data_IF_069145697473
#
_entry.id   IF_069145697473
#
_cell.length_a   1.000
_cell.length_b   1.000
_cell.length_c   1.000
_cell.angle_alpha   90.00
_cell.angle_beta   90.00
_cell.angle_gamma   90.00
#
_symmetry.space_group_name_H-M   'P 1'
#
loop_
_entity.id
_entity.type
_entity.pdbx_description
1 polymer ?
#
# COMPACT_ATOMS: atom_id res chain seq x y z
N UNK A 1 20.96 5.98 19.73
CA UNK A 1 19.64 6.14 18.98
C UNK A 1 19.47 4.37 18.50
N UNK A 2 18.27 4.05 18.93
CA UNK A 2 17.68 2.92 18.38
C UNK A 2 16.93 2.87 17.48
N UNK A 3 17.40 2.43 15.94
CA UNK A 3 16.60 2.81 14.83
C UNK A 3 15.47 2.24 15.13
N UNK A 4 14.21 3.02 13.87
CA UNK A 4 13.42 2.28 14.20
C UNK A 4 12.94 1.05 13.49
N UNK A 5 12.35 0.33 14.44
CA UNK A 5 12.20 -0.86 13.83
C UNK A 5 11.12 -0.47 13.00
N UNK A 6 11.59 -0.98 11.73
CA UNK A 6 10.29 -0.78 10.13
C UNK A 6 9.66 -2.12 10.07
N UNK A 7 8.67 -2.28 10.22
CA UNK A 7 7.68 -3.46 10.31
C UNK A 7 7.94 -3.83 8.58
N UNK A 8 8.44 -5.14 8.82
CA UNK A 8 9.64 -5.42 7.42
C UNK A 8 8.46 -6.19 6.72
N UNK A 9 7.15 -6.43 7.04
CA UNK A 9 6.07 -7.15 6.09
C UNK A 9 4.78 -6.06 6.36
N UNK A 10 4.80 -5.78 5.17
CA UNK A 10 3.25 -5.53 4.33
C UNK A 10 4.15 -5.75 2.42
N UNK A 11 4.42 -7.34 2.76
CA UNK A 11 4.53 -7.78 1.61
C UNK A 11 3.41 -7.50 0.45
N UNK A 12 2.56 -6.83 0.39
CA UNK A 12 1.51 -6.60 -0.23
C UNK A 12 2.39 -6.33 -2.18
N UNK A 13 1.60 -6.89 -2.74
CA UNK A 13 2.51 -7.12 -4.42
C UNK A 13 1.33 -6.74 -5.27
N UNK A 14 1.10 -6.51 -6.24
CA UNK A 14 -0.02 -5.96 -7.14
C UNK A 14 0.74 -6.28 -8.68
N UNK A 15 -0.33 -6.83 -9.81
CA UNK A 15 0.13 -6.45 -10.89
C UNK A 15 -0.04 -5.28 -11.33
N UNK A 16 0.99 -4.52 -11.84
CA UNK A 16 0.82 -3.35 -13.20
C UNK A 16 0.44 -3.98 -14.17
N UNK A 17 -0.30 -2.41 -14.78
CA UNK A 17 -0.94 -2.41 -16.05
C UNK A 17 -0.03 -2.50 -17.33
N UNK A 18 1.77 -2.14 -16.28
CA UNK A 18 2.75 -2.63 -17.56
C UNK A 18 3.09 -3.99 -17.43
N UNK A 19 2.51 -5.27 -17.08
CA UNK A 19 3.25 -6.11 -17.01
C UNK A 19 4.07 -6.51 -15.56
N UNK A 20 4.60 -5.70 -14.92
CA UNK A 20 5.23 -5.06 -13.93
C UNK A 20 4.54 -5.78 -12.38
N UNK A 21 5.51 -5.65 -11.72
CA UNK A 21 5.17 -5.65 -9.73
C UNK A 21 5.40 -4.80 -9.39
N UNK A 22 4.42 -4.10 -9.36
CA UNK A 22 3.72 -3.14 -8.21
C UNK A 22 3.95 -3.58 -6.45
N UNK A 23 4.73 -3.13 -5.61
CA UNK A 23 4.84 -2.96 -4.31
C UNK A 23 4.26 -1.68 -3.55
N UNK A 24 4.02 -2.28 -2.27
CA UNK A 24 3.24 -1.35 -1.69
C UNK A 24 4.50 -0.44 -0.61
N UNK A 25 4.16 0.75 -0.92
CA UNK A 25 5.39 1.56 -0.41
C UNK A 25 4.54 2.80 1.12
N UNK A 26 3.18 3.09 0.99
CA UNK A 26 2.81 3.69 1.62
C UNK A 26 1.22 3.24 2.16
N UNK A 27 0.93 2.90 3.05
CA UNK A 27 -0.61 2.74 3.63
C UNK A 27 -0.84 4.18 4.74
N UNK A 28 -2.45 4.61 4.74
CA UNK A 28 -2.37 5.63 4.84
C UNK A 28 -3.84 5.61 5.73
N UNK A 29 -4.62 5.86 6.57
CA UNK A 29 -6.06 5.73 7.16
C UNK A 29 -6.60 7.04 6.19
N UNK A 30 -7.90 7.01 5.71
CA UNK A 30 -8.81 8.33 4.74
C UNK A 30 -9.54 8.69 5.82
N UNK A 31 -8.96 10.37 6.31
CA UNK A 31 -9.76 10.88 6.94
C UNK A 31 -11.14 11.06 6.30
N UNK A 32 -11.92 11.32 7.21
CA UNK A 32 -14.19 11.06 6.82
C UNK A 32 -14.10 9.91 6.02
N UNK A 33 -13.33 8.29 6.39
CA UNK A 33 -13.27 7.27 6.02
C UNK A 33 -12.71 6.27 6.74
N UNK A 34 -13.06 6.07 8.33
CA UNK A 34 -12.70 5.52 9.65
C UNK A 34 -12.51 3.83 9.18
N UNK A 35 -14.04 3.48 8.20
CA UNK A 35 -13.68 1.98 7.77
C UNK A 35 -12.48 2.00 6.69
N UNK A 36 -11.93 2.88 6.21
CA UNK A 36 -10.95 2.38 4.80
C UNK A 36 -9.82 3.16 5.10
N UNK A 37 -8.79 2.29 4.08
CA UNK A 37 -7.13 2.90 4.40
C UNK A 37 -6.84 3.10 2.65
N UNK A 38 -6.22 4.04 2.33
CA UNK A 38 -5.30 4.30 1.25
C UNK A 38 -3.79 3.38 1.32
N UNK A 39 -3.66 2.83 0.69
CA UNK A 39 -2.56 1.56 -0.15
C UNK A 39 -2.23 2.48 -1.41
N UNK A 40 -0.87 2.96 -1.30
CA UNK A 40 -0.35 3.14 -2.59
C UNK A 40 1.31 1.85 -2.84
N UNK A 41 1.29 1.74 -4.28
CA UNK A 41 1.82 0.99 -4.58
C UNK A 41 2.73 1.39 -5.95
N UNK A 42 4.27 0.99 -5.58
CA UNK A 42 5.10 1.87 -6.77
C UNK A 42 5.58 0.54 -7.69
N UNK A 43 5.30 0.60 -9.24
CA UNK A 43 5.98 0.08 -9.70
C UNK A 43 7.19 0.50 -10.08
N UNK A 44 8.53 -0.64 -10.15
CA UNK A 44 9.99 -0.08 -10.35
C UNK A 44 10.23 -0.07 -11.96
N UNK A 45 9.38 -0.92 -12.54
CA UNK A 45 9.06 -1.18 -13.40
C UNK A 45 8.85 -0.46 -14.89
N UNK A 46 7.49 0.18 -14.52
CA UNK A 46 7.52 1.46 -15.04
C UNK A 46 7.38 3.23 -14.53
N UNK A 47 7.71 3.23 -13.09
CA UNK A 47 7.84 4.03 -12.15
C UNK A 47 6.21 4.85 -11.59
N UNK A 48 5.53 3.79 -12.32
CA UNK A 48 3.91 4.43 -12.03
C UNK A 48 3.62 4.13 -10.47
N UNK A 49 2.93 4.85 -9.73
CA UNK A 49 2.21 4.50 -8.45
C UNK A 49 0.46 4.51 -8.56
N UNK A 50 0.49 3.23 -7.95
CA UNK A 50 -1.10 2.75 -8.00
C UNK A 50 -1.67 2.96 -6.30
N UNK A 51 -2.93 3.20 -6.41
CA UNK A 51 -3.59 3.97 -4.90
C UNK A 51 -4.71 2.90 -4.94
N UNK A 52 -5.06 2.20 -4.03
CA UNK A 52 -5.98 1.24 -3.85
C UNK A 52 -6.87 1.80 -2.83
N UNK A 53 -8.39 2.24 -2.54
CA UNK A 53 -8.87 2.14 -1.23
C UNK A 53 -9.26 0.65 -0.68
N UNK A 54 -9.08 -0.09 0.46
CA UNK A 54 -9.19 -1.05 1.07
C UNK A 54 -9.93 -0.91 2.25
N UNK A 55 -11.14 -1.77 2.46
CA UNK A 55 -11.26 -1.99 3.64
C UNK A 55 -10.52 -2.08 5.01
N UNK A 56 -10.61 -1.79 5.84
CA UNK A 56 -10.01 -2.17 7.54
C UNK A 56 -10.75 -3.87 7.63
N UNK A 57 -9.69 -4.74 7.63
CA UNK A 57 -10.02 -6.10 8.33
C UNK A 57 -11.09 -6.05 9.36
N UNK A 58 -12.01 -6.07 9.16
CA UNK A 58 -13.35 -6.38 10.54
C UNK A 58 -14.23 -5.33 10.65
N UNK A 59 -14.79 -4.82 9.73
CA UNK A 59 -15.46 -4.35 9.12
C UNK A 59 -16.25 -4.93 8.23
N UNK A 60 -17.47 -5.84 8.75
CA UNK A 60 -18.21 -6.74 7.55
C UNK A 60 -19.58 -7.52 8.73
#
# INVERSE_FOLDING_TARGET
MTPPSIPTRTDAAVTCGCGGIARITAVAPIPDRDERMRHTYHCPDCGKDLVFEVMKKGVG
#
